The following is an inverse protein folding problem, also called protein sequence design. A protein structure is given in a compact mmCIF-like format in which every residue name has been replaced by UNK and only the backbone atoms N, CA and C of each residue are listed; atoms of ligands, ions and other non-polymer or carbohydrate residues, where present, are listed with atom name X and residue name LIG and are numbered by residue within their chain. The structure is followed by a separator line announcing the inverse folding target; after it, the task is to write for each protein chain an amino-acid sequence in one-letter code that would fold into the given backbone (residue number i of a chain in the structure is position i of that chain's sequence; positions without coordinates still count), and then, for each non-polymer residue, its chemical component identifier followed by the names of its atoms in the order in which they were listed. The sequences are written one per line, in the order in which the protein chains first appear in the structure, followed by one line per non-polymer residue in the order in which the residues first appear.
data_IF_747489912740
#
_entry.id   IF_747489912740
#
_cell.length_a   1.000
_cell.length_b   1.000
_cell.length_c   1.000
_cell.angle_alpha   90.00
_cell.angle_beta   90.00
_cell.angle_gamma   90.00
#
_symmetry.space_group_name_H-M   'P 1'
#
loop_
_entity.id
_entity.type
_entity.pdbx_description
1 polymer ?
#
# COMPACT_ATOMS: atom_id res chain seq x y z
N UNK A 1 40.11 -44.27 -0.46
CA UNK A 1 39.26 -42.68 -0.83
C UNK A 1 38.16 -42.67 -1.01
N UNK A 2 37.29 -42.20 -0.03
CA UNK A 2 35.58 -41.76 0.11
C UNK A 2 35.75 -40.50 -0.50
N UNK A 3 34.83 -39.93 -1.28
CA UNK A 3 34.34 -39.23 -2.21
C UNK A 3 33.62 -38.40 -0.76
N UNK A 4 33.87 -36.93 -0.40
CA UNK A 4 33.28 -35.57 0.32
C UNK A 4 32.43 -35.10 -0.93
N UNK A 5 31.40 -35.96 -0.90
CA UNK A 5 30.54 -35.20 -1.91
C UNK A 5 28.85 -35.19 -1.22
N UNK A 6 28.33 -34.82 0.03
CA UNK A 6 27.54 -34.83 0.66
C UNK A 6 27.09 -33.33 1.47
N UNK A 7 27.74 -32.48 1.32
CA UNK A 7 27.54 -31.48 2.26
C UNK A 7 26.98 -29.72 1.51
N UNK A 8 27.51 -29.50 0.25
CA UNK A 8 27.35 -28.54 -0.69
C UNK A 8 25.75 -28.77 -1.44
N UNK A 9 24.99 -29.68 -1.42
CA UNK A 9 23.56 -30.17 -1.54
C UNK A 9 22.45 -29.91 -0.37
N UNK A 10 23.79 -30.03 0.92
CA UNK A 10 22.67 -29.79 1.78
C UNK A 10 22.84 -28.23 2.01
N UNK A 11 23.77 -27.37 2.31
CA UNK A 11 23.52 -25.98 2.69
C UNK A 11 23.27 -25.23 1.50
N UNK A 12 23.04 -25.63 0.12
CA UNK A 12 22.03 -24.84 -0.90
C UNK A 12 20.64 -25.15 -0.33
N UNK A 13 20.32 -25.43 0.34
CA UNK A 13 18.59 -26.24 1.03
C UNK A 13 18.78 -25.23 1.94
N UNK A 14 19.21 -24.53 2.28
CA UNK A 14 18.22 -23.73 3.37
C UNK A 14 16.92 -23.17 3.15
N UNK A 15 16.06 -24.05 3.72
CA UNK A 15 14.67 -24.15 3.42
C UNK A 15 13.62 -22.61 3.07
N UNK A 16 13.37 -23.23 1.67
CA UNK A 16 13.04 -21.80 1.27
C UNK A 16 11.81 -21.49 1.91
N UNK A 17 10.74 -22.47 3.05
CA UNK A 17 10.18 -22.73 3.71
C UNK A 17 10.32 -22.16 5.36
N UNK A 18 11.34 -22.30 5.62
CA UNK A 18 12.24 -21.66 6.85
C UNK A 18 12.04 -20.32 6.46
N UNK A 19 12.81 -19.53 5.88
CA UNK A 19 12.98 -18.18 5.41
C UNK A 19 11.37 -17.81 5.06
N UNK A 20 10.56 -18.30 4.36
CA UNK A 20 9.56 -17.53 4.53
C UNK A 20 8.78 -17.25 5.64
N UNK A 21 8.49 -18.45 6.64
CA UNK A 21 8.16 -18.65 7.99
C UNK A 21 9.30 -17.33 8.82
N UNK A 22 10.17 -17.46 8.78
CA UNK A 22 11.03 -16.34 9.58
C UNK A 22 10.50 -14.98 9.27
N UNK A 23 10.56 -14.55 7.68
CA UNK A 23 9.88 -13.24 7.24
C UNK A 23 8.29 -13.38 7.70
N UNK A 24 7.86 -14.13 7.70
CA UNK A 24 6.25 -13.83 8.16
C UNK A 24 6.32 -13.75 9.61
N UNK A 25 6.60 -14.40 10.64
CA UNK A 25 6.92 -13.95 11.82
C UNK A 25 7.38 -12.52 12.05
N UNK A 26 8.94 -12.22 11.69
CA UNK A 26 9.04 -11.25 11.77
C UNK A 26 8.71 -9.77 11.42
N UNK A 27 8.15 -9.98 10.70
CA UNK A 27 6.72 -8.79 9.55
C UNK A 27 5.54 -8.86 10.38
N UNK A 28 5.46 -10.07 10.86
CA UNK A 28 3.86 -9.85 11.30
C UNK A 28 2.82 -9.27 11.64
N UNK A 29 3.63 -8.44 12.76
CA UNK A 29 3.27 -6.79 13.27
C UNK A 29 2.91 -6.34 12.03
N UNK A 30 3.29 -6.15 11.03
CA UNK A 30 2.90 -5.13 9.92
C UNK A 30 2.21 -5.23 8.98
N UNK A 31 1.74 -6.79 8.90
CA UNK A 31 0.60 -7.29 8.43
C UNK A 31 -0.36 -7.32 9.58
N UNK A 32 -0.84 -7.80 10.96
CA UNK A 32 -1.22 -6.83 11.82
C UNK A 32 -1.77 -5.90 11.75
N UNK A 33 -1.12 -4.75 11.39
CA UNK A 33 -1.34 -3.57 11.59
C UNK A 33 -1.99 -3.07 10.32
N UNK A 34 -1.83 -3.69 8.75
CA UNK A 34 -2.08 -3.48 7.42
C UNK A 34 -4.04 -3.55 7.85
N UNK A 35 -3.89 -5.04 8.28
CA UNK A 35 -5.51 -5.70 8.28
C UNK A 35 -6.25 -4.80 9.62
N UNK A 36 -5.77 -4.55 10.62
CA UNK A 36 -6.26 -3.28 11.46
C UNK A 36 -6.59 -2.25 11.15
N UNK A 37 -6.08 -1.34 9.70
CA UNK A 37 -6.11 0.06 9.52
C UNK A 37 -7.09 -0.35 8.28
N UNK A 38 -7.67 -1.67 7.81
CA UNK A 38 -8.58 -1.98 6.92
C UNK A 38 -9.45 -1.82 7.63
N UNK A 39 -10.22 -2.68 8.45
CA UNK A 39 -11.10 -3.00 9.89
C UNK A 39 -11.26 -1.66 10.14
N UNK A 40 -10.47 -0.61 10.90
CA UNK A 40 -10.79 0.34 11.44
C UNK A 40 -11.52 1.36 10.41
N UNK A 41 -10.76 1.61 9.24
CA UNK A 41 -11.70 2.11 8.33
C UNK A 41 -12.70 2.24 7.34
N UNK A 42 -12.82 0.68 7.67
CA UNK A 42 -14.26 -0.07 7.25
C UNK A 42 -15.37 0.19 8.21
N UNK A 43 -15.23 0.34 9.61
CA UNK A 43 -16.73 0.10 10.71
C UNK A 43 -16.18 1.86 10.57
N UNK A 44 -15.38 2.59 10.37
CA UNK A 44 -15.52 4.39 10.44
C UNK A 44 -16.22 4.58 9.30
N UNK A 45 -16.61 4.01 8.47
CA UNK A 45 -17.23 4.14 6.82
C UNK A 45 -18.68 3.45 7.00
N UNK A 46 -19.25 2.84 8.38
CA UNK A 46 -20.43 2.19 8.72
C UNK A 46 -20.53 0.51 7.60
N UNK A 47 -19.12 0.71 7.29
CA UNK A 47 -18.91 -1.23 6.60
C UNK A 47 -19.68 -1.86 7.56
N UNK A 48 -20.00 -2.93 7.17
CA UNK A 48 -20.50 -4.23 8.13
C UNK A 48 -19.19 -5.49 7.79
N UNK A 49 -18.11 -5.40 9.07
CA UNK A 49 -16.67 -6.59 9.03
C UNK A 49 -17.52 -7.49 9.24
N UNK A 50 -17.52 -9.05 8.42
CA UNK A 50 -18.12 -10.29 8.93
C UNK A 50 -17.28 -10.99 9.61
N UNK A 51 -15.42 -11.02 8.97
CA UNK A 51 -14.42 -11.28 9.08
C UNK A 51 -13.28 -10.72 9.67
N UNK A 52 -12.18 -11.25 10.04
CA UNK A 52 -10.98 -10.31 10.46
C UNK A 52 -9.89 -11.42 10.76
N UNK A 53 -9.03 -11.60 10.10
CA UNK A 53 -7.66 -12.75 10.19
C UNK A 53 -6.70 -11.60 10.42
N UNK A 54 -6.00 -10.82 11.43
CA UNK A 54 -4.70 -9.93 11.50
C UNK A 54 -3.32 -10.80 11.34
N UNK A 55 -3.67 -11.39 11.65
CA UNK A 55 -2.47 -12.63 11.40
C UNK A 55 -2.58 -14.19 10.95
N UNK A 56 -2.11 -14.70 9.87
CA UNK A 56 -1.92 -16.47 9.90
C UNK A 56 -0.87 -16.56 8.84
N UNK A 57 -0.35 -17.94 9.39
CA UNK A 57 0.85 -18.66 8.78
C UNK A 57 0.42 -19.13 7.60
N UNK A 58 0.27 -18.36 6.43
CA UNK A 58 -0.93 -18.72 4.60
C UNK A 58 -1.25 -17.58 4.12
N UNK A 59 -1.44 -18.03 2.79
CA UNK A 59 -1.79 -17.36 2.05
C UNK A 59 -2.74 -17.10 1.70
N UNK A 60 -3.53 -15.41 1.79
CA UNK A 60 -2.99 -14.30 2.75
C UNK A 60 -2.87 -14.75 3.79
N UNK A 61 -1.69 -13.51 4.34
CA UNK A 61 -1.32 -13.56 6.05
C UNK A 61 -1.94 -13.20 6.65
N UNK A 62 -2.83 -12.05 6.25
CA UNK A 62 -3.88 -12.17 6.90
C UNK A 62 -5.36 -10.99 5.56
N UNK A 63 -6.50 -11.04 6.50
CA UNK A 63 -7.34 -10.46 5.81
C UNK A 63 -8.68 -9.97 6.44
N UNK A 64 -9.40 -8.86 5.90
CA UNK A 64 -10.78 -8.66 6.15
C UNK A 64 -11.64 -8.78 5.27
N UNK A 65 -12.75 -9.28 5.58
CA UNK A 65 -13.90 -9.26 5.26
C UNK A 65 -15.05 -8.06 5.57
N UNK A 66 -15.64 -7.29 4.70
CA UNK A 66 -16.34 -6.55 4.98
C UNK A 66 -17.53 -5.98 3.76
N UNK A 67 -18.45 -5.25 3.91
CA UNK A 67 -19.47 -4.79 3.11
C UNK A 67 -18.48 -3.87 1.69
N UNK A 68 -19.65 -3.95 0.77
CA UNK A 68 -18.95 -3.70 -0.89
C UNK A 68 -19.00 -1.67 -0.20
N UNK A 69 -17.91 -1.34 -0.38
CA UNK A 69 -17.95 0.32 -0.17
C UNK A 69 -19.39 1.47 -1.09
N UNK A 70 -20.77 1.61 -0.62
CA UNK A 70 -21.44 2.52 -0.87
C UNK A 70 -20.99 3.56 -1.68
N UNK A 71 -19.65 4.40 -1.51
CA UNK A 71 -19.25 5.69 -1.98
C UNK A 71 -17.97 6.33 -2.14
N UNK A 72 -17.60 6.65 -2.81
CA UNK A 72 -16.51 6.79 -3.41
C UNK A 72 -15.05 6.64 -2.20
N UNK A 73 -15.56 7.70 -1.57
CA UNK A 73 -14.88 8.09 -0.52
C UNK A 73 -14.85 6.88 0.54
N UNK A 74 -15.94 6.16 0.92
CA UNK A 74 -15.44 4.69 1.60
C UNK A 74 -14.62 3.85 1.09
N UNK A 75 -14.62 3.78 -0.41
CA UNK A 75 -13.93 2.89 -1.18
C UNK A 75 -12.26 3.40 -1.38
N UNK A 76 -12.27 4.29 -1.55
CA UNK A 76 -10.78 5.04 -1.01
C UNK A 76 -10.16 4.64 0.04
N UNK A 77 -10.95 5.34 1.14
CA UNK A 77 -10.55 5.17 2.56
C UNK A 77 -10.14 3.98 3.14
N UNK A 78 -10.93 3.10 2.67
CA UNK A 78 -10.69 1.54 3.00
C UNK A 78 -9.30 1.07 2.44
N UNK A 79 -9.42 1.39 1.04
CA UNK A 79 -7.95 0.85 0.30
C UNK A 79 -7.05 1.82 0.33
N UNK A 80 -7.02 2.81 0.83
CA UNK A 80 -5.76 3.79 1.26
C UNK A 80 -5.38 3.52 3.01
N UNK A 81 -6.46 3.24 3.37
CA UNK A 81 -6.08 3.03 5.02
C UNK A 81 -4.66 2.51 5.55
N UNK A 82 -4.33 0.75 4.97
CA UNK A 82 -3.06 0.11 5.57
C UNK A 82 -2.13 0.92 4.59
N UNK A 83 -1.95 2.06 3.71
CA UNK A 83 -0.40 2.60 3.26
C UNK A 83 -0.73 3.64 4.51
N UNK A 84 -1.35 4.55 4.79
CA UNK A 84 -1.45 5.83 5.26
C UNK A 84 -0.80 5.22 6.70
N UNK A 85 -2.01 4.15 7.35
CA UNK A 85 -1.49 3.70 9.18
C UNK A 85 -0.24 3.44 8.92
N UNK A 86 0.03 2.07 7.93
CA UNK A 86 1.81 1.22 8.18
C UNK A 86 3.13 2.51 7.96
N UNK A 87 2.61 3.29 6.95
CA UNK A 87 3.06 4.69 6.62
C UNK A 87 3.96 5.93 7.72
N UNK A 88 2.56 5.86 8.08
CA UNK A 88 2.56 6.40 9.29
C UNK A 88 3.34 5.68 10.80
N UNK A 89 3.23 4.79 11.14
CA UNK A 89 3.60 4.04 12.21
C UNK A 89 5.40 4.04 12.17
N UNK A 90 5.51 3.51 10.51
CA UNK A 90 6.51 3.32 10.11
C UNK A 90 8.04 4.25 10.48
N UNK A 91 7.41 5.47 9.60
CA UNK A 91 7.74 6.99 9.87
C UNK A 91 8.66 7.32 11.36
N UNK A 92 7.30 7.29 11.97
CA UNK A 92 7.55 7.46 13.65
C UNK A 92 8.30 6.69 14.17
N UNK A 93 8.62 5.01 14.15
CA UNK A 93 9.45 4.34 14.51
C UNK A 93 10.53 4.46 13.96
N UNK A 94 11.07 4.85 13.03
CA UNK A 94 12.58 5.05 12.27
C UNK A 94 12.51 6.79 12.35
N UNK A 95 12.01 8.01 13.34
CA UNK A 95 12.21 8.65 13.40
C UNK A 95 12.54 8.63 15.07
N UNK A 96 11.97 7.73 15.56
CA UNK A 96 11.98 7.52 17.14
C UNK A 96 13.67 7.02 17.20
N UNK A 97 14.36 5.83 16.29
CA UNK A 97 15.33 5.18 16.17
C UNK A 97 16.49 6.20 16.00
N UNK A 98 16.29 7.47 14.90
CA UNK A 98 17.12 8.20 14.42
C UNK A 98 17.27 9.41 15.78
N UNK A 99 16.31 9.63 16.28
CA UNK A 99 16.59 10.54 17.68
C UNK A 99 17.31 9.95 18.22
N UNK A 100 16.69 8.48 19.07
CA UNK A 100 17.56 7.98 19.62
C UNK A 100 19.29 7.80 19.42
N UNK A 101 19.49 7.75 17.74
CA UNK A 101 21.06 8.03 17.22
C UNK A 101 21.90 8.95 17.44
N UNK A 102 20.90 10.22 17.50
CA UNK A 102 21.20 11.15 17.63
C UNK A 102 21.26 12.12 19.10
N UNK A 103 20.77 11.62 20.05
CA UNK A 103 20.48 12.04 21.36
C UNK A 103 21.80 11.14 22.20
N UNK A 104 21.86 9.88 21.88
CA UNK A 104 22.96 9.15 22.72
C UNK A 104 23.82 8.36 21.83
N UNK A 105 24.96 8.42 22.52
CA UNK A 105 26.14 8.11 22.60
C UNK A 105 26.40 6.66 21.82
N UNK A 106 26.26 5.70 20.84
CA UNK A 106 26.43 4.83 20.18
C UNK A 106 27.96 3.89 20.66
N UNK A 107 28.78 5.00 21.39
CA UNK A 107 29.84 3.81 21.70
C UNK A 107 29.75 3.04 22.42
N UNK A 108 29.93 3.16 23.60
CA UNK A 108 28.69 2.03 24.82
C UNK A 108 27.34 2.64 25.15
N UNK A 109 26.56 2.00 24.38
CA UNK A 109 25.46 2.14 24.43
C UNK A 109 24.74 1.36 25.34
N UNK A 110 23.83 1.33 26.34
CA UNK A 110 22.68 0.68 27.40
C UNK A 110 22.24 -0.39 26.76
N UNK A 111 21.63 -1.42 27.15
CA UNK A 111 20.98 -2.29 26.99
C UNK A 111 19.73 -1.82 26.35
N UNK A 112 19.13 -0.71 27.39
CA UNK A 112 17.66 -0.42 26.84
C UNK A 112 17.98 0.53 25.72
N UNK A 113 18.83 1.10 24.90
CA UNK A 113 19.36 1.95 24.45
C UNK A 113 19.00 0.97 23.21
N UNK A 114 20.07 0.33 22.61
CA UNK A 114 19.98 -0.80 22.04
C UNK A 114 18.71 -1.58 21.84
N UNK A 115 18.14 -1.91 22.51
CA UNK A 115 16.96 -2.58 22.77
C UNK A 115 15.63 -1.74 21.95
N UNK A 116 15.56 -0.54 22.27
CA UNK A 116 14.68 0.75 21.94
C UNK A 116 15.21 0.97 20.42
N UNK A 117 16.23 0.99 20.34
CA UNK A 117 17.13 1.38 18.96
C UNK A 117 16.62 0.08 17.92
N UNK A 118 16.56 -1.12 18.19
CA UNK A 118 16.44 -2.25 17.54
C UNK A 118 14.97 -2.22 17.44
N UNK A 119 14.07 -2.29 18.35
CA UNK A 119 12.71 -2.50 18.27
C UNK A 119 12.14 -1.55 17.47
N UNK A 120 12.47 0.09 17.69
CA UNK A 120 11.70 0.83 16.33
C UNK A 120 12.74 0.49 14.69
N UNK A 121 13.86 0.50 14.75
CA UNK A 121 13.96 0.04 13.24
C UNK A 121 13.39 -1.10 12.90
N UNK A 122 12.89 -2.33 13.91
CA UNK A 122 11.97 -3.69 13.61
C UNK A 122 10.68 -3.10 13.00
N UNK A 123 10.36 -2.50 14.34
CA UNK A 123 8.77 -2.01 13.90
C UNK A 123 8.48 -1.15 12.28
N UNK A 124 9.21 -0.21 11.64
CA UNK A 124 9.23 0.67 11.30
C UNK A 124 9.48 -0.28 10.06
N UNK A 125 10.63 -0.74 9.94
CA UNK A 125 10.83 -1.88 8.55
C UNK A 125 9.74 -2.94 8.49
N UNK A 126 8.90 -3.42 9.55
CA UNK A 126 7.92 -4.38 9.57
C UNK A 126 6.66 -3.76 8.57
N UNK A 127 6.10 -2.68 9.31
CA UNK A 127 5.34 -1.76 8.95
C UNK A 127 5.43 -1.20 7.50
N UNK A 128 6.36 -0.62 6.98
CA UNK A 128 7.08 -0.02 5.69
C UNK A 128 6.83 -1.44 4.63
N UNK A 129 7.25 -2.52 5.13
CA UNK A 129 7.47 -4.06 3.83
C UNK A 129 5.94 -4.15 3.89
N UNK A 130 5.09 -4.00 4.77
CA UNK A 130 3.85 -3.97 4.52
C UNK A 130 2.53 -2.60 4.65
N UNK A 131 3.39 -1.86 3.87
CA UNK A 131 2.59 -0.33 3.88
C UNK A 131 1.21 -0.73 2.25
N UNK A 132 2.31 -1.16 0.95
CA UNK A 132 0.89 -1.35 -0.03
C UNK A 132 0.05 -2.27 -0.06
N UNK A 133 -0.90 -1.59 -0.01
CA UNK A 133 -2.29 -2.38 -0.22
C UNK A 133 -1.98 -3.45 -1.47
N UNK A 134 -2.66 -4.77 -1.03
CA UNK A 134 -3.00 -5.97 -1.65
C UNK A 134 -3.58 -5.30 -3.58
N UNK A 135 -3.23 -6.44 -4.15
CA UNK A 135 -3.49 -6.54 -5.42
C UNK A 135 -5.74 -6.67 -5.38
N UNK A 136 -5.97 -7.65 -4.71
CA UNK A 136 -7.36 -7.74 -4.80
C UNK A 136 -7.75 -6.49 -3.94
N UNK A 137 -7.71 -5.24 -3.11
CA UNK A 137 -8.19 -3.78 -2.61
C UNK A 137 -8.45 -3.08 -4.06
N UNK A 138 -6.72 -3.01 -4.28
CA UNK A 138 -6.72 -1.78 -5.40
C UNK A 138 -7.70 -2.25 -6.81
N UNK A 139 -7.69 -3.87 -6.71
CA UNK A 139 -8.66 -4.75 -8.12
C UNK A 139 -10.29 -4.31 -7.72
N UNK A 140 -10.38 -4.41 -6.72
CA UNK A 140 -11.86 -4.19 -6.28
C UNK A 140 -12.39 -2.37 -6.27
N UNK A 141 -10.84 -1.78 -6.10
CA UNK A 141 -11.72 -0.71 -6.04
C UNK A 141 -11.75 0.03 -7.35
N UNK A 142 -10.36 0.07 -8.07
CA UNK A 142 -10.87 0.00 -9.46
C UNK A 142 -11.92 -0.06 -10.47
N UNK A 143 -11.91 -1.63 -10.27
CA UNK A 143 -13.66 -2.08 -10.84
C UNK A 143 -14.80 -1.44 -10.49
N UNK A 144 -14.95 -0.86 -9.14
CA UNK A 144 -16.01 -0.48 -8.51
C UNK A 144 -15.82 1.06 -9.29
N UNK A 145 -14.85 1.82 -9.18
CA UNK A 145 -14.43 2.97 -9.56
C UNK A 145 -15.27 3.00 -11.74
N UNK A 146 -14.65 2.45 -11.94
CA UNK A 146 -15.09 1.72 -13.74
C UNK A 146 -16.77 1.72 -13.63
N UNK A 147 -17.31 0.66 -12.62
CA UNK A 147 -18.47 0.57 -12.59
C UNK A 147 -19.21 1.97 -12.17
N UNK A 148 -19.03 2.68 -11.55
CA UNK A 148 -19.54 4.05 -11.06
C UNK A 148 -19.21 5.19 -12.50
N UNK A 149 -17.59 5.06 -12.88
CA UNK A 149 -17.81 5.73 -14.25
C UNK A 149 -18.96 5.50 -15.45
N UNK A 150 -18.99 4.10 -15.50
CA UNK A 150 -19.62 3.82 -16.67
C UNK A 150 -21.07 4.01 -16.33
N UNK A 151 -21.41 4.27 -14.86
CA UNK A 151 -22.69 4.96 -13.79
C UNK A 151 -23.04 6.44 -14.52
N UNK A 152 -21.47 7.38 -14.31
CA UNK A 152 -22.02 8.48 -14.05
C UNK A 152 -22.60 9.51 -15.51
N UNK A 153 -22.98 9.04 -16.65
CA UNK A 153 -23.22 9.23 -17.75
C UNK A 153 -24.77 9.29 -18.18
N UNK A 154 -24.16 8.99 -20.00
CA UNK A 154 -25.40 8.21 -20.78
C UNK A 154 -24.46 7.00 -21.19
N UNK A 155 -24.58 6.11 -20.50
CA UNK A 155 -24.27 4.65 -20.54
C UNK A 155 -24.82 4.07 -22.39
N UNK A 156 -26.15 4.34 -22.09
CA UNK A 156 -27.48 3.97 -23.28
C UNK A 156 -26.69 4.23 -24.45
N UNK A 157 -26.18 6.01 -24.52
CA UNK A 157 -25.86 6.34 -25.88
C UNK A 157 -24.38 6.07 -26.21
N UNK A 158 -23.16 5.65 -25.02
CA UNK A 158 -22.12 5.19 -25.70
C UNK A 158 -22.36 3.75 -26.00
N UNK A 159 -23.26 2.96 -25.54
CA UNK A 159 -22.77 1.31 -25.48
C UNK A 159 -23.62 1.68 -26.98
N UNK A 160 -24.54 2.59 -27.56
CA UNK A 160 -25.41 2.28 -28.66
C UNK A 160 -24.26 3.17 -29.59
N UNK A 161 -23.48 3.78 -29.73
CA UNK A 161 -22.30 4.49 -30.39
C UNK A 161 -21.37 3.62 -30.75
N UNK A 162 -20.84 2.54 -29.54
CA UNK A 162 -20.14 1.34 -29.82
C UNK A 162 -20.50 0.23 -30.97
N UNK A 163 -21.71 -0.42 -30.32
CA UNK A 163 -21.88 -1.34 -31.68
C UNK A 163 -22.65 -0.64 -32.92
N UNK A 164 -22.84 0.76 -33.03
CA UNK A 164 -23.18 1.11 -34.24
C UNK A 164 -21.93 1.60 -35.12
N UNK A 165 -20.97 2.19 -34.51
CA UNK A 165 -19.19 2.11 -34.98
C UNK A 165 -18.51 0.90 -35.03
N UNK A 166 -19.00 -0.14 -34.25
CA UNK A 166 -17.88 -1.72 -34.71
C UNK A 166 -19.14 -2.71 -36.16
N UNK A 167 -19.83 -1.89 -36.50
CA UNK A 167 -20.47 -2.60 -37.84
C UNK A 167 -20.16 -1.99 -39.02
N UNK A 168 -19.50 -0.79 -39.03
CA UNK A 168 -19.02 -0.03 -40.55
C UNK A 168 -17.91 0.58 -39.79
N UNK A 169 -16.67 0.65 -40.49
CA UNK A 169 -15.32 1.21 -40.71
C UNK A 169 -15.65 2.82 -40.64
N UNK A 170 -16.47 3.24 -41.72
CA UNK A 170 -16.24 4.54 -42.32
C UNK A 170 -17.53 5.47 -40.80
N UNK A 171 -18.65 4.59 -40.22
CA UNK A 171 -19.23 5.45 -39.33
C UNK A 171 -18.06 5.41 -38.01
N UNK A 172 -17.30 4.42 -37.77
CA UNK A 172 -16.34 5.00 -36.87
C UNK A 172 -15.23 5.84 -36.70
N UNK A 173 -15.01 6.27 -37.80
CA UNK A 173 -14.28 7.76 -38.13
C UNK A 173 -15.22 8.96 -37.97
N UNK A 174 -16.70 8.66 -37.88
CA UNK A 174 -17.62 10.06 -37.76
C UNK A 174 -17.82 9.91 -36.28
N UNK A 175 -18.08 8.16 -35.72
CA UNK A 175 -18.55 8.25 -34.71
C UNK A 175 -17.42 8.39 -33.19
N UNK A 176 -16.03 8.03 -33.55
CA UNK A 176 -14.85 8.84 -32.57
C UNK A 176 -14.44 9.69 -32.15
N UNK A 177 -14.79 11.18 -32.86
CA UNK A 177 -14.46 12.15 -32.23
C UNK A 177 -15.42 12.43 -31.52
N UNK A 178 -16.74 12.02 -31.22
CA UNK A 178 -17.81 12.31 -31.18
C UNK A 178 -18.01 11.76 -29.51
N UNK A 179 -17.39 10.64 -29.40
CA UNK A 179 -17.09 9.83 -28.46
C UNK A 179 -15.80 9.96 -27.74
N UNK A 180 -15.23 10.37 -28.31
CA UNK A 180 -14.21 11.10 -27.34
C UNK A 180 -14.22 12.49 -26.58
N UNK A 181 -15.22 13.45 -27.03
CA UNK A 181 -15.89 14.37 -26.79
C UNK A 181 -16.56 13.70 -25.37
N UNK A 182 -17.46 12.87 -26.03
CA UNK A 182 -18.50 12.55 -24.92
C UNK A 182 -17.61 11.96 -23.60
N UNK A 183 -16.67 11.10 -23.88
CA UNK A 183 -15.86 10.48 -22.46
C UNK A 183 -15.29 12.15 -21.95
N UNK A 184 -14.92 12.79 -22.61
CA UNK A 184 -13.78 14.30 -22.13
C UNK A 184 -15.29 15.08 -21.42
N UNK A 185 -16.42 14.92 -21.53
CA UNK A 185 -17.26 15.65 -20.96
C UNK A 185 -17.85 14.59 -19.32
N UNK A 186 -17.95 13.22 -19.83
CA UNK A 186 -18.04 12.82 -18.81
C UNK A 186 -16.85 12.22 -17.58
N UNK A 187 -16.22 12.20 -18.03
CA UNK A 187 -14.30 12.90 -17.29
C UNK A 187 -14.51 13.97 -16.30
N UNK A 188 -14.83 15.04 -17.18
CA UNK A 188 -15.20 16.47 -16.72
C UNK A 188 -16.32 16.44 -15.58
N UNK A 189 -17.22 15.91 -16.11
CA UNK A 189 -18.46 15.74 -14.89
C UNK A 189 -17.79 15.47 -14.04
N UNK A 190 -17.56 13.47 -14.01
CA UNK A 190 -16.79 12.70 -12.79
C UNK A 190 -16.31 13.38 -11.91
N UNK A 191 -15.09 14.38 -12.42
CA UNK A 191 -14.03 15.03 -11.79
C UNK A 191 -15.01 16.22 -10.93
N UNK A 192 -15.80 16.68 -11.40
CA UNK A 192 -16.81 17.81 -10.83
C UNK A 192 -17.71 17.42 -9.74
N UNK A 193 -18.04 16.09 -10.13
CA UNK A 193 -18.69 15.52 -9.07
C UNK A 193 -18.33 14.83 -7.96
N UNK A 194 -16.90 14.39 -8.10
CA UNK A 194 -15.73 13.50 -7.42
C UNK A 194 -15.04 14.74 -7.54
N UNK A 195 -14.59 15.69 -7.44
CA UNK A 195 -13.04 16.34 -6.99
C UNK A 195 -12.09 16.00 -6.11
N UNK A 196 -12.67 14.85 -5.61
CA UNK A 196 -11.51 13.72 -4.78
C UNK A 196 -10.78 12.89 -5.81
N UNK A 197 -11.55 12.76 -6.95
CA UNK A 197 -10.75 11.76 -7.70
C UNK A 197 -9.83 12.25 -8.56
N UNK A 198 -9.63 13.56 -8.65
CA UNK A 198 -8.52 14.34 -8.95
C UNK A 198 -7.02 14.01 -8.52
N UNK A 199 -7.08 13.55 -7.72
CA UNK A 199 -6.31 13.88 -6.68
C UNK A 199 -5.64 12.36 -6.39
N UNK A 200 -6.83 11.71 -6.28
CA UNK A 200 -6.82 9.86 -5.77
C UNK A 200 -6.52 9.01 -6.75
N UNK A 201 -6.80 9.15 -8.21
CA UNK A 201 -6.60 8.68 -9.51
C UNK A 201 -5.06 8.22 -9.46
N UNK A 202 -4.05 9.79 -9.54
CA UNK A 202 -2.86 9.20 -9.94
C UNK A 202 -1.77 8.08 -8.27
N UNK A 203 -3.12 8.88 -7.21
CA UNK A 203 -2.23 7.95 -6.21
C UNK A 203 -2.59 6.29 -6.31
N UNK A 204 -3.80 6.25 -6.64
CA UNK A 204 -4.14 4.70 -7.35
C UNK A 204 -3.07 4.00 -8.54
N UNK A 205 -3.04 4.81 -9.36
CA UNK A 205 -2.16 4.35 -10.50
C UNK A 205 -0.59 4.03 -9.63
N UNK A 206 -0.16 4.96 -8.80
CA UNK A 206 1.06 4.92 -8.36
C UNK A 206 1.33 3.21 -7.62
N UNK A 207 -0.05 3.48 -6.75
CA UNK A 207 0.33 2.45 -5.66
C UNK A 207 -0.29 1.07 -6.42
N UNK A 208 -0.76 0.93 -7.66
CA UNK A 208 -1.04 -0.31 -8.51
C UNK A 208 0.07 -0.48 -9.41
N UNK A 209 0.86 0.53 -9.52
CA UNK A 209 2.39 0.46 -9.88
C UNK A 209 3.28 -0.58 -8.87
N UNK A 210 3.60 0.42 -7.60
CA UNK A 210 4.07 0.00 -6.66
C UNK A 210 3.73 -2.19 -5.95
N UNK A 211 2.35 -2.10 -5.70
CA UNK A 211 1.91 -3.49 -5.88
C UNK A 211 2.31 -4.41 -7.10
N UNK A 212 2.01 -3.86 -8.22
CA UNK A 212 2.89 -4.47 -9.08
C UNK A 212 3.94 -4.94 -9.04
N UNK A 213 4.54 -4.32 -8.79
CA UNK A 213 6.41 -4.10 -8.94
C UNK A 213 6.77 -4.96 -7.24
N UNK A 214 6.04 -5.23 -6.20
CA UNK A 214 6.30 -5.78 -4.90
C UNK A 214 7.17 -6.60 -5.59
N UNK A 215 6.91 -7.87 -6.35
CA UNK A 215 7.65 -8.88 -6.84
C UNK A 215 9.07 -8.96 -7.01
N UNK A 216 9.43 -7.64 -7.43
CA UNK A 216 10.40 -6.75 -7.97
C UNK A 216 11.13 -5.93 -6.59
N UNK A 217 10.93 -6.24 -5.27
CA UNK A 217 11.16 -5.36 -4.08
C UNK A 217 10.73 -4.02 -4.10
N UNK A 218 10.03 -3.29 -4.77
CA UNK A 218 9.20 -2.23 -4.45
C UNK A 218 9.39 -1.53 -3.03
N UNK A 219 8.57 -2.78 -2.25
CA UNK A 219 8.10 -1.79 -0.93
C UNK A 219 9.06 -2.42 -0.22
N UNK A 220 10.75 -3.24 -0.61
CA UNK A 220 12.20 -2.60 0.09
C UNK A 220 12.29 -1.75 -0.19
N UNK A 221 12.46 -1.13 -1.41
CA UNK A 221 12.78 0.29 -1.96
C UNK A 221 12.18 1.27 -1.11
N UNK A 222 11.07 1.39 -0.80
CA UNK A 222 10.01 2.50 -0.28
C UNK A 222 10.62 2.62 1.30
N UNK A 223 10.63 0.94 1.87
CA UNK A 223 11.37 1.06 3.04
C UNK A 223 12.33 1.94 3.37
N UNK A 224 13.88 1.71 2.61
CA UNK A 224 14.90 2.52 2.44
C UNK A 224 14.57 3.27 2.29
N UNK A 225 13.50 3.88 1.40
CA UNK A 225 13.31 5.84 1.09
C UNK A 225 12.71 6.17 2.25
N UNK A 226 11.53 5.83 2.88
CA UNK A 226 11.53 6.30 4.33
C UNK A 226 12.38 6.42 5.33
N UNK A 227 13.07 5.39 5.41
CA UNK A 227 14.43 5.15 6.43
C UNK A 227 15.10 6.49 6.22
N UNK A 228 15.40 6.54 5.05
CA UNK A 228 16.46 7.70 4.68
C UNK A 228 15.99 8.80 4.39
N UNK A 229 14.48 9.35 4.48
CA UNK A 229 14.04 10.50 4.58
C UNK A 229 13.95 11.03 5.91
N UNK A 230 13.51 9.72 6.89
CA UNK A 230 13.31 9.85 8.58
C UNK A 230 14.87 10.48 9.00
N UNK A 231 15.68 9.70 8.43
CA UNK A 231 17.59 10.05 8.71
C UNK A 231 17.56 11.64 8.15
N UNK A 232 17.76 12.39 7.28
CA UNK A 232 17.86 13.46 6.83
C UNK A 232 17.01 14.30 8.16
N UNK A 233 15.70 14.10 7.54
CA UNK A 233 14.94 15.11 8.93
C UNK A 233 15.48 15.18 10.48
N UNK A 234 15.70 13.81 10.84
CA UNK A 234 16.13 13.97 11.88
C UNK A 234 17.73 14.77 12.20
N UNK A 235 18.42 14.08 11.46
CA UNK A 235 20.18 15.29 10.97
C UNK A 235 19.93 16.68 11.21
N UNK A 236 18.44 17.15 10.21
CA UNK A 236 18.45 18.26 9.68
C UNK A 236 18.10 19.49 11.18
N UNK A 237 16.97 18.55 11.96
CA UNK A 237 15.78 19.70 12.82
C UNK A 237 16.16 18.71 14.21
N UNK A 238 16.85 17.53 14.62
CA UNK A 238 17.20 18.05 15.97
C UNK A 238 18.13 18.87 16.70
N UNK A 239 19.17 19.49 16.20
CA UNK A 239 19.65 20.60 16.66
C UNK A 239 18.69 21.68 16.89
N UNK A 240 17.34 22.00 16.38
CA UNK A 240 16.61 23.23 16.22
C UNK A 240 15.67 22.27 17.49
N UNK A 241 15.49 21.49 17.57
CA UNK A 241 14.50 21.02 18.72
C UNK A 241 15.25 20.61 19.81
N UNK A 242 16.33 20.27 19.98
CA UNK A 242 17.14 20.24 21.32
C UNK A 242 17.41 21.77 21.97
N UNK A 243 17.33 22.66 20.97
CA UNK A 243 17.85 23.62 21.58
C UNK A 243 16.25 24.47 22.09
N UNK A 244 15.36 24.07 21.46
CA UNK A 244 14.20 24.52 22.26
C UNK A 244 13.70 23.95 23.25
N UNK A 245 14.13 22.48 23.94
CA UNK A 245 13.66 21.71 24.69
C UNK A 245 14.92 22.37 25.91
N UNK A 246 16.00 22.73 26.00
CA UNK A 246 17.22 23.03 26.70
C UNK A 246 16.53 24.43 27.63
#
# INVERSE_FOLDING_TARGET
MQPIATDEKRMGRINRRTLRIAYALTTAVGVALHELAHKWFAEERGLAVTEVTYFQLGEPAGYVRHETPDSYRSLLAVSLAPFLVNSSVGVAAFVAANWLRYTTDFSEPSLPVWGGFTVCLWLGAACCLHAFPSRTDIGNGVDELRARFAGAGLPSLQSSLATTAARHWSLWLLVAPIRAIIAVLQMAWFSIRHLGALLTLPLLVVMSFCSRTRRYGSHVIYTGLVFWVATVVVSRYAPLVSGLLA
#
